data_IF_327654622204
#
_entry.id   IF_327654622204
#
_cell.length_a   1.000
_cell.length_b   1.000
_cell.length_c   1.000
_cell.angle_alpha   90.00
_cell.angle_beta   90.00
_cell.angle_gamma   90.00
#
_symmetry.space_group_name_H-M   'P 1'
#
loop_
_entity.id
_entity.type
_entity.pdbx_description
1 polymer ?
#
# COMPACT_ATOMS: atom_id res chain seq x y z
N UNK A 1 -6.37 -41.66 -2.32
CA UNK A 1 -5.28 -40.27 -2.58
C UNK A 1 -5.69 -39.88 -1.24
N UNK A 2 -4.87 -39.57 -0.53
CA UNK A 2 -5.17 -39.23 1.16
C UNK A 2 -6.19 -37.67 1.36
N UNK A 3 -6.07 -37.58 2.78
CA UNK A 3 -6.80 -36.18 3.09
C UNK A 3 -6.34 -35.57 3.17
N UNK A 4 -6.77 -34.62 1.84
CA UNK A 4 -6.20 -32.88 1.84
C UNK A 4 -5.52 -32.33 2.83
N UNK A 5 -7.06 -32.38 3.75
CA UNK A 5 -7.37 -31.39 4.28
C UNK A 5 -6.88 -31.97 5.97
N UNK A 6 -6.22 -33.21 6.09
CA UNK A 6 -5.59 -33.68 7.22
C UNK A 6 -4.55 -32.43 8.27
N UNK A 7 -3.82 -32.15 7.49
CA UNK A 7 -2.81 -30.79 8.34
C UNK A 7 -3.76 -29.73 8.58
N UNK A 8 -4.46 -29.34 7.42
CA UNK A 8 -5.41 -28.28 7.79
C UNK A 8 -6.12 -28.33 9.57
N UNK A 9 -6.95 -29.51 9.40
CA UNK A 9 -7.85 -29.72 10.53
C UNK A 9 -7.24 -30.29 11.54
N UNK A 10 -5.38 -30.69 11.66
CA UNK A 10 -4.86 -30.12 12.87
C UNK A 10 -4.41 -29.13 13.51
N UNK A 11 -4.55 -28.10 12.74
CA UNK A 11 -4.09 -26.74 12.97
C UNK A 11 -5.28 -26.29 13.70
N UNK A 12 -6.13 -26.75 13.43
CA UNK A 12 -7.75 -25.72 14.20
C UNK A 12 -8.11 -26.37 15.08
N UNK A 13 -9.21 -25.92 16.29
CA UNK A 13 -10.42 -26.51 16.94
C UNK A 13 -11.41 -25.47 16.89
N UNK A 14 -12.41 -26.28 16.16
CA UNK A 14 -13.38 -26.02 15.42
C UNK A 14 -14.72 -25.20 16.68
N UNK A 15 -13.98 -25.62 18.33
CA UNK A 15 -14.94 -25.11 19.07
C UNK A 15 -14.36 -23.50 19.59
N UNK A 16 -12.96 -23.19 18.77
CA UNK A 16 -11.98 -22.19 19.50
C UNK A 16 -12.32 -20.98 18.31
N UNK A 17 -12.33 -21.85 16.71
CA UNK A 17 -12.20 -20.59 15.35
C UNK A 17 -13.50 -20.63 14.99
N UNK A 18 -13.72 -19.39 14.51
CA UNK A 18 -14.87 -19.40 13.20
C UNK A 18 -14.32 -19.65 11.97
N UNK A 19 -13.19 -20.21 11.89
CA UNK A 19 -12.96 -20.85 10.60
C UNK A 19 -13.68 -22.32 10.23
N UNK A 20 -13.78 -22.23 8.98
CA UNK A 20 -14.48 -23.26 8.62
C UNK A 20 -13.76 -24.70 8.75
N UNK A 21 -14.23 -26.01 9.59
CA UNK A 21 -13.92 -27.13 9.82
C UNK A 21 -14.61 -28.32 9.22
N UNK A 22 -14.43 -28.72 7.88
CA UNK A 22 -15.33 -29.78 7.59
C UNK A 22 -15.04 -31.16 8.06
N UNK A 23 -15.69 -32.12 8.36
CA UNK A 23 -15.35 -33.35 8.65
C UNK A 23 -14.94 -33.86 7.47
N UNK A 24 -14.08 -34.73 7.73
CA UNK A 24 -13.37 -35.93 7.00
C UNK A 24 -14.84 -36.52 6.25
N UNK A 25 -14.45 -35.95 4.72
CA UNK A 25 -15.71 -36.90 3.49
C UNK A 25 -15.46 -37.93 2.75
N UNK A 26 -16.19 -39.32 3.00
CA UNK A 26 -15.84 -39.85 1.64
C UNK A 26 -15.45 -39.16 -0.19
N UNK A 27 -14.76 -39.88 -0.37
CA UNK A 27 -14.35 -39.50 -1.64
C UNK A 27 -15.15 -39.09 -2.62
N UNK A 28 -14.75 -38.23 -3.36
CA UNK A 28 -15.51 -37.01 -4.03
C UNK A 28 -16.47 -37.73 -5.34
N UNK A 29 -17.49 -36.07 -4.96
CA UNK A 29 -18.14 -35.84 -5.88
C UNK A 29 -17.78 -34.94 -7.42
N UNK A 30 -17.88 -35.96 -8.46
CA UNK A 30 -17.02 -35.45 -9.56
C UNK A 30 -16.86 -33.49 -9.75
N UNK A 31 -16.11 -33.04 -9.98
CA UNK A 31 -16.32 -31.86 -10.76
C UNK A 31 -17.16 -31.39 -11.55
N UNK A 32 -17.68 -29.86 -11.46
CA UNK A 32 -18.66 -29.49 -12.55
C UNK A 32 -17.83 -28.67 -13.39
N UNK A 33 -18.67 -28.97 -14.69
CA UNK A 33 -17.43 -28.34 -15.82
C UNK A 33 -17.75 -26.40 -15.55
N UNK A 34 -18.01 -26.22 -14.57
CA UNK A 34 -17.33 -24.53 -14.01
C UNK A 34 -15.63 -24.55 -14.06
N UNK A 35 -15.00 -23.34 -14.73
CA UNK A 35 -14.21 -23.23 -14.44
C UNK A 35 -13.68 -22.63 -12.91
N UNK A 36 -12.42 -23.28 -12.49
CA UNK A 36 -11.76 -23.53 -11.12
C UNK A 36 -11.58 -22.08 -10.66
N UNK A 37 -12.00 -21.65 -9.11
CA UNK A 37 -12.42 -20.29 -8.49
C UNK A 37 -10.88 -20.12 -8.15
N UNK A 38 -10.84 -18.96 -7.43
CA UNK A 38 -10.03 -18.28 -6.63
C UNK A 38 -10.50 -17.25 -6.00
N UNK A 39 -9.99 -17.22 -4.18
CA UNK A 39 -10.04 -16.13 -3.54
C UNK A 39 -8.37 -15.32 -3.52
N UNK A 40 -8.55 -14.47 -2.75
CA UNK A 40 -7.30 -13.30 -2.13
C UNK A 40 -7.93 -12.99 -1.06
N UNK A 41 -7.32 -13.59 0.10
CA UNK A 41 -7.54 -12.45 1.20
C UNK A 41 -6.39 -11.89 1.90
N UNK A 42 -6.78 -10.67 2.61
CA UNK A 42 -5.85 -9.70 3.37
C UNK A 42 -6.21 -9.94 4.22
N UNK A 43 -4.49 -10.36 4.91
CA UNK A 43 -5.10 -11.07 6.40
C UNK A 43 -3.95 -9.97 7.31
N UNK A 44 -4.21 -9.55 8.07
CA UNK A 44 -3.60 -8.73 9.61
C UNK A 44 -3.32 -10.19 10.38
N UNK A 45 -2.99 -10.44 10.07
CA UNK A 45 -1.88 -11.25 11.20
C UNK A 45 -1.26 -10.94 12.33
N UNK A 46 -0.02 -12.02 12.77
CA UNK A 46 1.17 -10.59 13.01
C UNK A 46 1.51 -9.70 12.25
N UNK A 47 1.51 -10.39 10.57
CA UNK A 47 2.05 -9.56 10.02
C UNK A 47 1.19 -9.31 8.76
N UNK A 48 1.13 -7.92 7.85
CA UNK A 48 -0.23 -7.86 6.58
C UNK A 48 0.50 -8.85 5.93
N UNK A 49 -0.06 -9.40 5.22
CA UNK A 49 0.04 -10.65 3.76
C UNK A 49 -1.37 -11.06 3.58
N UNK A 50 -1.23 -11.21 2.18
CA UNK A 50 -2.61 -11.80 1.60
C UNK A 50 -2.47 -13.30 1.17
N UNK A 51 -3.22 -14.40 0.92
CA UNK A 51 -3.57 -15.46 0.65
C UNK A 51 -3.94 -15.64 -0.29
N UNK A 52 -3.48 -16.13 -1.52
CA UNK A 52 -3.65 -16.90 -2.37
C UNK A 52 -4.42 -17.89 -2.58
N UNK A 53 -5.57 -18.24 -2.92
CA UNK A 53 -5.99 -19.42 -2.61
C UNK A 53 -6.51 -19.91 -4.04
N UNK A 54 -6.31 -21.11 -4.55
CA UNK A 54 -6.57 -21.85 -6.16
C UNK A 54 -7.51 -22.98 -5.84
N UNK A 55 -8.65 -23.04 -6.29
CA UNK A 55 -9.58 -24.28 -6.04
C UNK A 55 -9.01 -25.50 -7.07
N UNK A 56 -8.67 -26.28 -6.70
CA UNK A 56 -7.38 -27.56 -7.22
C UNK A 56 -8.44 -28.79 -6.54
N UNK A 57 -8.45 -29.32 -6.91
CA UNK A 57 -9.02 -31.09 -6.75
C UNK A 57 -9.77 -31.38 -5.94
N UNK A 58 -10.66 -30.23 -5.33
CA UNK A 58 -11.68 -29.91 -4.96
C UNK A 58 -11.28 -29.66 -2.81
N UNK A 59 -10.11 -28.95 -2.97
CA UNK A 59 -10.24 -27.97 -2.00
C UNK A 59 -9.03 -27.18 -2.58
N UNK A 60 -8.60 -26.06 -1.62
CA UNK A 60 -7.96 -24.65 -1.94
C UNK A 60 -6.17 -24.94 -1.70
N UNK A 61 -5.68 -24.94 -2.74
CA UNK A 61 -4.14 -24.76 -3.02
C UNK A 61 -4.17 -23.29 -2.30
N UNK A 62 -2.89 -23.03 -1.63
CA UNK A 62 -2.83 -22.02 -0.90
C UNK A 62 -1.84 -21.88 -0.59
N UNK A 63 -1.21 -20.05 -0.85
CA UNK A 63 0.15 -19.31 -0.57
C UNK A 63 0.23 -17.87 0.34
N UNK A 64 1.13 -17.79 0.89
CA UNK A 64 0.55 -16.72 1.82
C UNK A 64 2.00 -15.86 1.21
N UNK A 65 1.19 -14.29 0.39
CA UNK A 65 2.17 -13.70 -0.13
C UNK A 65 2.49 -12.43 0.26
N UNK A 66 3.79 -11.85 1.12
CA UNK A 66 3.62 -10.82 1.77
C UNK A 66 3.24 -9.33 1.31
N UNK A 67 3.47 -9.72 0.13
CA UNK A 67 3.88 -8.36 -1.02
C UNK A 67 2.33 -8.13 -1.52
N UNK A 68 1.42 -8.91 -1.54
CA UNK A 68 0.35 -9.64 -2.78
C UNK A 68 0.74 -9.91 -3.99
N UNK A 69 0.01 -10.02 -4.57
CA UNK A 69 0.62 -10.54 -6.29
C UNK A 69 1.23 -9.47 -6.99
N UNK A 70 2.44 -9.53 -7.37
CA UNK A 70 2.94 -8.48 -8.13
C UNK A 70 1.93 -7.99 -9.29
N UNK A 71 2.31 -6.54 -9.44
CA UNK A 71 1.75 -6.07 -10.74
C UNK A 71 3.23 -5.54 -11.81
N UNK A 72 3.93 -5.23 -11.29
CA UNK A 72 5.60 -5.40 -11.91
C UNK A 72 5.73 -6.79 -12.52
N UNK A 73 5.93 -7.69 -13.76
CA UNK A 73 6.49 -8.06 -14.63
C UNK A 73 7.95 -8.55 -13.88
N UNK A 74 8.68 -7.51 -13.67
CA UNK A 74 9.98 -7.30 -13.61
C UNK A 74 10.44 -7.33 -11.95
N UNK A 75 9.20 -7.77 -11.17
CA UNK A 75 9.91 -8.49 -9.73
C UNK A 75 9.18 -9.59 -9.41
N UNK A 76 9.94 -10.57 -8.50
CA UNK A 76 9.32 -11.70 -8.12
C UNK A 76 8.91 -11.61 -6.40
N UNK A 77 8.26 -11.98 -6.26
CA UNK A 77 7.42 -11.68 -4.92
C UNK A 77 7.36 -13.04 -3.74
N UNK A 78 8.37 -13.05 -2.88
CA UNK A 78 7.80 -14.42 -2.01
C UNK A 78 6.47 -14.66 -2.11
N UNK A 79 5.99 -15.81 -2.02
CA UNK A 79 4.96 -16.52 -1.89
C UNK A 79 5.47 -18.02 -0.84
N UNK A 80 5.05 -17.85 0.34
CA UNK A 80 5.33 -19.55 1.39
C UNK A 80 4.00 -20.45 1.29
N UNK A 81 4.33 -21.79 0.76
CA UNK A 81 3.03 -22.54 0.48
C UNK A 81 2.37 -22.87 1.94
N UNK A 82 1.60 -23.19 2.19
CA UNK A 82 0.57 -23.44 3.16
C UNK A 82 -0.11 -24.61 2.95
N UNK A 83 -0.49 -25.28 4.10
CA UNK A 83 -1.57 -26.40 3.91
C UNK A 83 -3.06 -26.10 2.75
N UNK A 84 -3.24 -26.82 2.30
CA UNK A 84 -4.67 -26.61 1.43
C UNK A 84 -5.61 -26.52 2.76
N UNK A 85 -6.50 -25.41 2.15
CA UNK A 85 -7.68 -25.15 2.80
C UNK A 85 -8.77 -25.53 2.31
N UNK A 86 -10.05 -25.53 3.41
CA UNK A 86 -11.06 -26.24 2.67
C UNK A 86 -12.04 -25.02 1.94
N UNK A 87 -12.86 -25.78 1.11
CA UNK A 87 -13.49 -24.79 -0.53
C UNK A 87 -14.70 -23.64 0.48
N UNK A 88 -14.92 -23.71 1.33
CA UNK A 88 -16.02 -22.67 2.29
C UNK A 88 -15.16 -21.45 2.21
N UNK A 89 -13.54 -21.58 2.51
CA UNK A 89 -12.36 -20.27 2.57
C UNK A 89 -12.88 -19.35 1.20
N UNK A 90 -13.38 -19.73 0.04
CA UNK A 90 -13.44 -19.03 -1.05
C UNK A 90 -14.63 -17.78 -0.59
N UNK A 91 -15.01 -17.80 0.66
CA UNK A 91 -16.28 -16.89 1.15
C UNK A 91 -16.10 -16.45 2.44
N UNK A 92 -15.24 -16.98 3.12
CA UNK A 92 -15.24 -16.99 4.53
C UNK A 92 -14.06 -15.74 4.71
N UNK A 93 -14.46 -14.70 5.54
CA UNK A 93 -14.08 -13.66 6.22
C UNK A 93 -14.11 -13.58 7.85
N UNK A 94 -13.85 -12.82 8.41
CA UNK A 94 -14.14 -12.43 9.89
C UNK A 94 -12.48 -12.02 10.65
N UNK A 95 -13.12 -12.37 12.14
CA UNK A 95 -11.53 -12.01 13.04
C UNK A 95 -11.13 -13.69 14.09
N UNK A 96 -10.08 -14.23 13.14
CA UNK A 96 -9.40 -15.35 14.39
C UNK A 96 -8.97 -14.89 15.26
N UNK A 97 -9.58 -15.75 16.41
CA UNK A 97 -9.45 -15.15 17.77
C UNK A 97 -7.68 -15.15 17.98
N UNK A 98 -6.91 -13.82 18.87
CA UNK A 98 -5.60 -14.24 19.33
C UNK A 98 -5.42 -15.53 20.29
N UNK A 99 -4.26 -15.90 19.49
CA UNK A 99 -3.91 -17.57 20.22
C UNK A 99 -4.41 -18.56 19.12
N UNK A 100 -4.88 -18.46 18.36
CA UNK A 100 -5.43 -19.44 17.29
C UNK A 100 -4.63 -19.36 16.17
N UNK A 101 -4.22 -20.70 15.80
CA UNK A 101 -3.18 -20.77 14.43
C UNK A 101 -3.81 -19.50 13.28
N UNK A 102 -3.26 -18.83 12.90
CA UNK A 102 -3.46 -17.74 11.82
C UNK A 102 -4.76 -16.82 12.81
N UNK A 103 -4.13 -16.54 13.78
CA UNK A 103 -5.40 -15.45 14.73
C UNK A 103 -5.22 -14.03 13.69
N UNK A 104 -6.07 -13.36 13.46
CA UNK A 104 -5.85 -12.08 13.14
C UNK A 104 -7.42 -11.56 11.75
N UNK A 105 -7.61 -10.34 11.69
CA UNK A 105 -8.63 -10.06 10.74
C UNK A 105 -8.23 -10.66 9.45
N UNK A 106 -9.31 -11.18 8.92
CA UNK A 106 -9.22 -11.70 7.43
C UNK A 106 -9.97 -10.70 6.64
N UNK A 107 -9.98 -10.52 5.29
CA UNK A 107 -11.21 -9.65 4.78
C UNK A 107 -10.52 -10.52 2.99
N UNK A 108 -12.04 -10.46 2.16
CA UNK A 108 -11.58 -10.77 0.90
C UNK A 108 -10.95 -9.71 0.42
N UNK A 109 -9.76 -9.91 -0.60
CA UNK A 109 -9.59 -8.21 -1.44
C UNK A 109 -9.71 -8.56 -2.92
N UNK A 110 -10.01 -10.12 -3.38
CA UNK A 110 -10.60 -10.17 -4.46
C UNK A 110 -10.60 -11.80 -4.65
N UNK A 111 -12.26 -11.76 -5.79
CA UNK A 111 -12.61 -12.99 -5.92
C UNK A 111 -12.65 -13.62 -7.78
N UNK A 112 -12.46 -14.30 -8.00
CA UNK A 112 -12.76 -14.33 -9.66
C UNK A 112 -12.64 -16.04 -10.01
N UNK A 113 -12.27 -16.58 -11.38
CA UNK A 113 -11.83 -17.75 -11.98
C UNK A 113 -10.81 -17.54 -12.39
N UNK A 114 -10.30 -19.02 -12.45
CA UNK A 114 -8.63 -18.76 -13.58
C UNK A 114 -8.79 -20.10 -14.31
N UNK A 115 -7.56 -20.10 -14.85
CA UNK A 115 -6.94 -20.89 -16.21
C UNK A 115 -6.08 -21.77 -15.10
N UNK A 116 -5.93 -23.02 -15.28
CA UNK A 116 -4.42 -23.58 -15.31
C UNK A 116 -3.96 -23.92 -16.24
N UNK A 117 -2.56 -23.52 -16.42
CA UNK A 117 -1.65 -23.51 -17.87
C UNK A 117 -0.69 -24.92 -17.61
N UNK A 118 -0.70 -24.69 -16.01
CA UNK A 118 0.52 -25.92 -15.86
C UNK A 118 0.28 -26.21 -14.57
N UNK A 119 0.38 -27.57 -13.70
CA UNK A 119 0.19 -27.65 -12.44
C UNK A 119 1.22 -28.38 -12.21
N UNK A 120 2.14 -28.19 -11.59
CA UNK A 120 3.02 -29.35 -10.67
C UNK A 120 3.39 -29.13 -9.47
N UNK A 121 4.47 -29.98 -8.49
CA UNK A 121 4.54 -30.11 -7.38
C UNK A 121 5.48 -28.47 -7.15
N UNK A 122 6.11 -28.12 -8.02
CA UNK A 122 7.12 -27.66 -8.20
C UNK A 122 6.86 -25.86 -9.03
N UNK A 123 5.90 -26.07 -9.84
CA UNK A 123 5.97 -24.61 -10.37
C UNK A 123 4.01 -25.12 -10.89
N UNK A 124 3.18 -23.81 -10.71
CA UNK A 124 1.91 -23.19 -11.18
C UNK A 124 1.70 -22.32 -11.58
N UNK A 125 1.01 -22.66 -13.17
CA UNK A 125 0.92 -21.37 -14.37
C UNK A 125 -0.20 -21.44 -14.06
N UNK A 126 -1.14 -19.75 -14.10
CA UNK A 126 -2.59 -19.73 -14.14
C UNK A 126 -2.66 -18.25 -14.63
N UNK A 127 -4.07 -18.44 -15.25
CA UNK A 127 -4.14 -16.94 -15.72
C UNK A 127 -5.39 -16.18 -14.35
N UNK A 128 -5.57 -15.68 -13.97
CA UNK A 128 -6.43 -14.74 -13.13
C UNK A 128 -7.41 -13.98 -14.02
N UNK A 129 -8.68 -14.41 -13.78
CA UNK A 129 -9.65 -13.29 -13.81
C UNK A 129 -10.28 -12.77 -12.60
N UNK A 130 -10.28 -11.91 -11.82
CA UNK A 130 -11.08 -11.05 -10.70
C UNK A 130 -11.37 -9.89 -11.06
N UNK A 131 -11.71 -9.40 -9.95
CA UNK A 131 -12.51 -8.03 -10.47
C UNK A 131 -10.97 -7.25 -10.11
N UNK A 132 -10.37 -7.12 -9.14
CA UNK A 132 -8.91 -6.51 -8.96
C UNK A 132 -7.39 -6.78 -9.40
N UNK A 133 -7.15 -8.27 -9.68
CA UNK A 133 -6.18 -9.24 -10.28
C UNK A 133 -6.71 -9.48 -11.62
N UNK A 134 -5.93 -9.40 -12.31
CA UNK A 134 -5.87 -9.76 -13.82
C UNK A 134 -4.80 -10.41 -14.64
N UNK A 135 -4.41 -11.68 -14.53
CA UNK A 135 -2.98 -11.52 -15.36
C UNK A 135 -2.36 -13.29 -15.40
N UNK A 136 -1.08 -13.27 -16.11
CA UNK A 136 -0.85 -14.44 -16.11
C UNK A 136 0.72 -14.53 -15.02
N UNK A 137 0.21 -15.81 -13.85
CA UNK A 137 1.17 -15.62 -13.17
C UNK A 137 2.06 -17.04 -12.89
N UNK A 138 3.19 -17.22 -12.55
CA UNK A 138 4.30 -18.49 -12.20
C UNK A 138 4.29 -18.30 -11.12
N UNK A 139 3.88 -19.44 -10.47
CA UNK A 139 4.20 -19.68 -9.13
C UNK A 139 5.70 -20.99 -9.19
N UNK A 140 6.91 -20.21 -8.59
CA UNK A 140 7.42 -21.83 -8.54
C UNK A 140 8.29 -22.04 -7.43
N UNK A 141 8.64 -23.05 -7.04
CA UNK A 141 9.63 -23.36 -6.00
C UNK A 141 11.12 -23.13 -6.00
N UNK A 142 11.61 -22.61 -5.51
CA UNK A 142 13.04 -21.79 -4.98
C UNK A 142 14.12 -22.94 -5.10
N UNK A 143 13.74 -23.61 -4.48
CA UNK A 143 15.00 -25.24 -3.66
C UNK A 143 15.25 -24.75 -2.00
N UNK A 144 14.74 -25.44 -1.39
CA UNK A 144 14.46 -25.19 -0.17
C UNK A 144 13.72 -26.19 0.66
N UNK A 145 13.69 -26.01 2.07
CA UNK A 145 12.30 -27.01 2.52
C UNK A 145 10.97 -26.98 1.85
N UNK A 146 10.93 -27.09 0.39
CA UNK A 146 8.94 -27.57 -0.06
C UNK A 146 8.52 -26.38 0.37
N UNK A 147 8.62 -24.90 0.67
CA UNK A 147 7.77 -23.91 1.55
C UNK A 147 8.20 -22.81 0.59
N UNK A 148 9.64 -22.10 0.44
CA UNK A 148 9.67 -21.41 -0.53
C UNK A 148 9.49 -21.46 -1.74
N UNK A 149 8.63 -20.49 -2.11
CA UNK A 149 7.95 -20.25 -3.36
C UNK A 149 8.19 -19.33 -3.50
N UNK A 150 7.75 -18.53 -4.76
CA UNK A 150 8.02 -17.26 -5.43
C UNK A 150 7.08 -17.04 -6.52
N UNK A 151 6.08 -15.83 -7.06
CA UNK A 151 5.24 -15.62 -7.73
C UNK A 151 6.02 -14.47 -8.32
N UNK A 152 5.69 -14.50 -9.72
CA UNK A 152 6.08 -13.53 -10.97
C UNK A 152 4.69 -13.57 -11.46
N UNK A 153 4.87 -12.23 -12.31
CA UNK A 153 4.05 -11.96 -13.43
C UNK A 153 4.37 -12.07 -14.43
N UNK A 154 3.68 -12.85 -15.63
CA UNK A 154 4.76 -12.48 -16.66
C UNK A 154 4.08 -12.25 -18.47
N UNK A 155 2.90 -12.36 -17.83
CA UNK A 155 1.91 -11.24 -19.11
C UNK A 155 2.54 -9.57 -18.80
N UNK A 156 2.53 -8.77 -19.83
CA UNK A 156 2.98 -7.44 -20.13
C UNK A 156 2.45 -6.74 -18.48
N UNK A 157 2.80 -5.62 -18.49
CA UNK A 157 1.76 -4.47 -17.17
C UNK A 157 0.80 -4.32 -18.63
N UNK A 158 -0.44 -4.01 -17.54
CA UNK A 158 -1.67 -3.02 -18.83
C UNK A 158 -1.17 -1.69 -19.27
N UNK A 159 -1.58 -1.10 -20.64
CA UNK A 159 -1.37 -0.42 -21.07
C UNK A 159 -1.30 1.34 -19.91
N UNK A 160 -0.24 2.08 -19.86
CA UNK A 160 -0.18 3.15 -19.29
C UNK A 160 0.53 2.61 -17.97
N UNK A 161 0.46 1.47 -17.50
CA UNK A 161 0.98 1.05 -16.36
C UNK A 161 2.97 1.03 -16.64
N UNK A 162 3.12 1.72 -14.99
CA UNK A 162 4.92 2.28 -15.02
C UNK A 162 5.58 1.58 -13.81
N UNK A 163 6.15 1.19 -13.33
CA UNK A 163 6.54 0.45 -12.35
C UNK A 163 7.09 1.55 -11.43
N UNK A 164 6.98 1.04 -9.73
CA UNK A 164 7.17 2.38 -9.11
C UNK A 164 8.84 2.90 -9.15
N UNK A 165 8.98 3.65 -9.20
CA UNK A 165 10.10 4.74 -8.99
C UNK A 165 11.12 4.33 -8.04
N UNK A 166 12.36 4.20 -8.18
CA UNK A 166 13.12 3.48 -7.31
C UNK A 166 13.65 4.57 -6.40
N UNK A 167 13.70 5.89 -7.09
CA UNK A 167 14.36 7.48 -6.50
C UNK A 167 13.24 8.66 -7.01
N UNK A 168 12.69 9.16 -6.26
CA UNK A 168 12.15 10.39 -6.64
C UNK A 168 13.04 11.52 -5.90
N UNK A 169 13.40 12.65 -6.10
CA UNK A 169 14.16 13.42 -5.08
C UNK A 169 13.05 14.50 -5.11
N UNK A 170 12.84 15.34 -4.11
CA UNK A 170 12.38 16.03 -3.55
C UNK A 170 12.28 17.39 -4.38
N UNK A 171 10.92 18.19 -5.02
CA UNK A 171 11.21 19.59 -5.50
C UNK A 171 10.92 20.87 -4.27
N UNK A 172 11.86 21.25 -4.86
CA UNK A 172 12.49 22.86 -3.76
C UNK A 172 11.82 24.14 -4.41
N UNK A 173 10.86 24.45 -2.97
CA UNK A 173 10.65 25.88 -3.26
C UNK A 173 11.72 27.28 -3.49
N UNK A 174 11.19 28.16 -3.97
CA UNK A 174 12.10 28.94 -4.35
C UNK A 174 12.02 30.35 -3.36
N UNK A 175 12.97 30.93 -2.26
CA UNK A 175 12.63 31.37 -1.42
C UNK A 175 11.84 32.89 -2.33
N UNK A 176 10.67 34.17 -1.44
CA UNK A 176 9.99 34.43 -2.31
C UNK A 176 9.43 35.83 -0.54
N UNK A 177 9.69 37.24 -1.02
CA UNK A 177 9.61 37.87 -0.04
C UNK A 177 7.51 38.24 0.16
N UNK A 178 7.28 38.83 -0.91
CA UNK A 178 6.16 38.26 -1.06
C UNK A 178 5.36 37.44 -1.72
N UNK A 179 3.43 37.64 -1.26
CA UNK A 179 2.71 36.23 -2.01
C UNK A 179 2.69 36.55 -3.51
N UNK A 180 2.25 35.92 -4.35
CA UNK A 180 1.86 36.05 -6.00
C UNK A 180 1.10 37.01 -6.09
N UNK A 181 0.82 38.01 -6.85
CA UNK A 181 -0.31 38.95 -7.07
C UNK A 181 -1.38 38.03 -7.58
N UNK A 182 -1.30 37.44 -8.57
CA UNK A 182 -2.29 36.26 -9.03
C UNK A 182 -2.82 35.34 -8.15
N UNK A 183 -3.66 35.54 -7.03
CA UNK A 183 -3.96 34.59 -6.35
C UNK A 183 -4.34 33.45 -6.59
N UNK A 184 -5.14 33.37 -7.44
CA UNK A 184 -6.35 32.41 -7.81
C UNK A 184 -5.52 31.33 -8.65
N UNK A 185 -4.58 31.70 -9.42
CA UNK A 185 -3.49 30.83 -9.30
C UNK A 185 -2.55 30.09 -8.90
N UNK A 186 -2.74 29.96 -7.32
CA UNK A 186 -1.83 29.15 -7.10
C UNK A 186 -2.56 28.55 -5.16
N UNK A 187 -1.81 27.49 -5.00
CA UNK A 187 -2.71 26.31 -3.84
C UNK A 187 -1.53 27.08 -2.96
N UNK A 188 -2.26 27.02 -1.53
CA UNK A 188 -1.26 27.22 -0.33
C UNK A 188 -1.43 26.38 0.66
N UNK A 189 -0.12 26.24 1.32
CA UNK A 189 -0.13 25.02 2.25
C UNK A 189 0.40 26.05 3.63
N UNK A 190 0.16 25.45 4.83
CA UNK A 190 1.04 26.04 5.89
C UNK A 190 2.84 25.28 5.99
N UNK A 191 3.48 26.20 6.00
CA UNK A 191 4.67 25.71 6.15
C UNK A 191 5.06 25.10 6.89
N UNK A 192 5.86 23.53 7.34
CA UNK A 192 6.25 23.30 8.69
C UNK A 192 7.52 22.84 9.03
N UNK A 193 8.24 23.06 10.11
CA UNK A 193 9.22 23.07 10.36
C UNK A 193 9.55 21.82 10.35
N UNK A 194 10.32 20.63 9.79
CA UNK A 194 10.27 18.90 10.05
C UNK A 194 11.12 18.06 9.23
N UNK A 195 11.17 16.63 9.18
CA UNK A 195 12.31 16.25 8.15
C UNK A 195 11.59 15.92 7.06
N UNK A 196 12.09 16.61 5.60
CA UNK A 196 11.68 16.57 4.53
C UNK A 196 11.43 14.61 4.14
N UNK A 197 10.41 13.58 3.91
CA UNK A 197 10.45 12.59 3.33
C UNK A 197 9.69 12.39 2.36
N UNK A 198 9.99 10.90 1.51
CA UNK A 198 9.48 10.35 0.27
C UNK A 198 9.38 9.16 0.94
N UNK A 199 7.78 8.89 1.05
CA UNK A 199 7.24 7.81 1.47
C UNK A 199 6.97 7.04 0.34
N UNK A 200 7.48 5.58 -0.15
CA UNK A 200 7.31 4.94 -1.40
C UNK A 200 6.40 3.53 -0.30
N UNK A 201 4.70 3.26 -0.84
CA UNK A 201 4.13 2.20 0.17
C UNK A 201 3.84 1.22 -1.21
N UNK A 202 3.95 -0.14 -0.54
CA UNK A 202 3.56 -1.50 -1.68
C UNK A 202 3.64 -2.12 -0.77
N UNK A 203 2.42 -3.03 -0.62
CA UNK A 203 2.24 -4.72 -0.30
C UNK A 203 2.38 -4.19 1.27
N UNK A 204 1.53 -2.88 1.47
CA UNK A 204 1.64 -3.17 3.03
C UNK A 204 2.99 -2.40 3.90
N UNK A 205 4.31 -2.13 3.02
CA UNK A 205 5.50 -1.43 3.53
C UNK A 205 5.81 -0.63 2.89
N UNK A 206 6.70 0.01 4.09
CA UNK A 206 7.07 1.25 4.05
C UNK A 206 8.74 1.48 3.86
N UNK A 207 9.32 2.03 2.22
CA UNK A 207 10.99 2.60 2.71
C UNK A 207 10.32 4.04 2.59
N UNK A 208 11.26 4.64 2.92
CA UNK A 208 11.08 5.83 3.61
C UNK A 208 12.51 6.76 3.40
N UNK A 209 12.32 7.74 2.17
CA UNK A 209 13.73 8.40 1.89
C UNK A 209 13.64 9.91 2.83
N UNK A 210 14.89 10.38 3.21
CA UNK A 210 14.79 11.79 3.54
C UNK A 210 14.77 12.90 2.33
N UNK A 211 15.35 13.78 2.49
CA UNK A 211 15.66 14.76 1.48
C UNK A 211 16.94 14.82 0.94
N UNK A 212 17.74 14.08 0.98
CA UNK A 212 19.18 13.49 0.74
C UNK A 212 19.63 12.00 0.40
N UNK A 213 18.17 11.60 -0.38
CA UNK A 213 18.19 10.35 -0.60
C UNK A 213 18.54 8.93 0.20
N UNK A 214 18.57 9.41 1.70
CA UNK A 214 18.85 8.78 2.92
C UNK A 214 17.65 7.53 3.54
N UNK A 215 18.20 6.36 4.04
CA UNK A 215 16.75 5.71 4.26
C UNK A 215 16.32 5.79 5.69
N UNK A 216 15.70 6.38 6.10
CA UNK A 216 15.18 6.55 7.57
C UNK A 216 14.02 5.70 8.28
N UNK A 217 13.30 4.91 7.62
CA UNK A 217 12.12 3.99 8.11
C UNK A 217 12.44 3.54 9.02
N UNK A 218 13.78 2.95 9.58
CA UNK A 218 13.94 2.47 10.89
C UNK A 218 13.91 3.43 12.30
N UNK A 219 13.95 4.59 11.66
CA UNK A 219 14.06 5.73 12.75
C UNK A 219 12.58 5.83 13.28
N UNK A 220 11.55 5.92 12.24
CA UNK A 220 9.95 5.83 12.63
C UNK A 220 9.18 4.60 12.55
N UNK A 221 9.41 3.99 13.46
CA UNK A 221 8.23 2.84 13.36
C UNK A 221 7.18 2.64 13.27
N UNK A 222 6.37 4.00 14.15
CA UNK A 222 5.24 4.41 14.03
C UNK A 222 4.40 4.38 12.81
N UNK A 223 5.20 5.23 11.56
CA UNK A 223 4.85 4.77 10.60
C UNK A 223 3.95 4.13 9.54
N UNK A 224 4.79 2.36 9.86
CA UNK A 224 4.72 1.51 9.32
C UNK A 224 2.71 1.48 9.24
N UNK A 225 2.19 1.74 10.32
CA UNK A 225 0.58 1.65 10.10
C UNK A 225 0.11 2.45 8.71
N UNK A 226 0.70 3.33 8.39
CA UNK A 226 0.36 4.03 7.17
C UNK A 226 0.09 3.11 6.03
N UNK A 227 1.19 2.46 6.17
CA UNK A 227 1.51 1.69 4.89
C UNK A 227 0.62 0.13 4.79
N UNK A 228 0.12 -0.08 6.05
CA UNK A 228 -0.93 -1.38 5.94
C UNK A 228 -2.37 -0.76 6.09
N UNK A 229 -2.78 0.67 6.12
CA UNK A 229 -3.88 1.51 5.97
C UNK A 229 -4.26 1.69 4.79
N UNK A 230 -3.06 1.54 3.92
CA UNK A 230 -3.14 2.07 2.23
C UNK A 230 -3.31 0.97 1.54
N UNK A 231 -3.00 0.16 2.09
CA UNK A 231 -3.08 -1.98 1.89
C UNK A 231 -4.32 -1.92 1.19
N UNK A 232 -4.66 -2.31 -0.23
CA UNK A 232 -3.81 -2.84 -0.71
C UNK A 232 -3.07 -1.91 -2.31
N UNK A 233 -3.63 -0.19 -1.72
CA UNK A 233 -2.92 0.83 -2.61
C UNK A 233 -1.41 0.94 -2.54
N UNK A 234 -0.73 1.04 -3.77
CA UNK A 234 0.15 1.54 -3.94
C UNK A 234 0.77 2.87 -3.90
N UNK A 235 1.86 3.59 -3.79
CA UNK A 235 1.55 5.21 -3.74
C UNK A 235 3.17 5.57 -3.53
N UNK A 236 3.20 6.33 -4.21
CA UNK A 236 4.66 7.55 -3.46
C UNK A 236 3.92 9.16 -3.08
N UNK A 237 4.63 9.02 -1.63
CA UNK A 237 4.12 10.66 -1.07
C UNK A 237 5.60 11.58 -1.06
N UNK A 238 4.90 12.42 -1.20
CA UNK A 238 5.90 13.68 -0.58
C UNK A 238 5.21 14.08 0.68
N UNK A 239 6.33 14.27 1.65
CA UNK A 239 5.67 15.17 2.53
C UNK A 239 6.63 15.56 3.77
N UNK A 240 6.16 15.52 5.04
CA UNK A 240 7.35 16.20 6.34
C UNK A 240 6.79 15.42 7.20
N UNK A 241 7.64 15.27 8.00
CA UNK A 241 8.07 14.50 9.37
C UNK A 241 7.95 15.50 10.46
N UNK A 242 7.17 15.98 11.50
CA UNK A 242 7.22 16.63 12.38
C UNK A 242 6.49 15.93 14.10
N UNK A 243 6.26 16.60 14.87
CA UNK A 243 5.85 16.12 16.17
C UNK A 243 5.13 17.56 16.99
N UNK A 244 4.02 17.32 16.52
CA UNK A 244 2.80 18.50 17.17
C UNK A 244 2.61 18.73 18.83
N UNK A 245 2.60 19.37 19.40
CA UNK A 245 2.16 18.55 20.61
C UNK A 245 0.68 19.77 21.05
N UNK A 246 0.17 18.97 22.16
CA UNK A 246 -0.89 19.21 22.45
C UNK A 246 -1.42 21.11 22.60
N UNK A 247 -0.53 22.02 22.16
CA UNK A 247 -0.61 23.51 22.31
C UNK A 247 -0.68 23.94 20.97
N UNK A 248 -0.02 22.99 19.84
CA UNK A 248 -0.18 23.25 18.36
C UNK A 248 1.26 23.60 18.21
N UNK A 249 2.22 23.30 18.88
CA UNK A 249 3.62 23.57 18.55
C UNK A 249 4.24 22.70 18.11
N UNK A 250 4.94 22.92 17.13
CA UNK A 250 5.78 22.15 15.96
C UNK A 250 7.06 22.28 16.52
N UNK A 251 7.76 20.36 16.75
CA UNK A 251 8.62 20.20 16.56
C UNK A 251 9.12 19.17 16.09
N UNK A 252 10.32 18.98 16.15
CA UNK A 252 11.39 17.50 15.37
C UNK A 252 10.73 15.94 15.53
N UNK A 253 10.11 15.50 14.83
CA UNK A 253 10.17 14.02 14.97
C UNK A 253 10.97 13.26 15.62
N UNK A 254 10.26 11.91 16.77
CA UNK A 254 11.07 11.24 17.19
C UNK A 254 10.95 9.70 17.45
N UNK A 255 11.83 8.57 17.80
CA UNK A 255 11.46 7.31 17.30
C UNK A 255 9.90 6.89 18.18
N UNK A 256 9.33 7.36 19.12
CA UNK A 256 8.79 7.29 19.62
C UNK A 256 7.28 8.03 19.25
N UNK A 257 6.98 9.27 18.95
CA UNK A 257 6.03 9.93 18.30
C UNK A 257 6.56 11.04 16.99
N UNK A 258 5.26 11.26 16.44
CA UNK A 258 5.58 11.81 15.35
C UNK A 258 4.57 11.64 14.39
N UNK A 259 4.30 12.50 13.02
CA UNK A 259 3.31 12.71 12.04
C UNK A 259 3.67 12.64 10.99
N UNK A 260 3.66 11.98 9.91
CA UNK A 260 3.61 12.52 8.31
C UNK A 260 2.56 13.09 7.82
N UNK A 261 2.93 14.26 7.62
CA UNK A 261 2.20 15.27 7.29
C UNK A 261 2.45 14.60 5.21
N UNK A 262 1.74 14.15 4.63
CA UNK A 262 1.54 13.89 3.17
C UNK A 262 1.02 15.26 2.44
N UNK A 263 2.11 15.71 1.53
CA UNK A 263 1.85 17.00 0.76
C UNK A 263 1.76 17.08 -0.91
N UNK A 264 2.09 15.94 -0.71
CA UNK A 264 1.94 15.62 -2.46
C UNK A 264 2.12 14.44 -2.52
N UNK A 265 1.34 13.97 -4.09
CA UNK A 265 1.35 12.29 -4.28
C UNK A 265 2.04 12.55 -5.95
N UNK A 266 3.15 11.42 -5.52
CA UNK A 266 4.21 11.34 -7.12
C UNK A 266 3.88 10.18 -8.24
N UNK A 267 2.85 8.78 -7.82
CA UNK A 267 3.02 8.10 -8.00
C UNK A 267 1.96 7.31 -7.47
N UNK A 268 0.92 6.82 -8.47
CA UNK A 268 -0.43 6.00 -7.93
C UNK A 268 -0.91 4.51 -8.59
N UNK A 269 -0.88 3.60 -8.19
CA UNK A 269 -0.99 2.19 -8.79
C UNK A 269 -0.47 2.13 -10.07
N UNK A 270 0.27 2.34 -10.37
CA UNK A 270 0.86 2.16 -11.61
C UNK A 270 1.02 3.64 -12.82
N UNK A 271 0.60 4.81 -11.84
CA UNK A 271 0.78 5.43 -13.06
C UNK A 271 1.41 7.11 -12.57
N UNK A 272 2.32 7.22 -12.85
CA UNK A 272 3.47 8.68 -12.88
C UNK A 272 2.33 9.87 -12.47
N UNK A 273 2.03 10.86 -11.37
CA UNK A 273 1.49 11.99 -10.98
C UNK A 273 2.24 12.80 -11.44
N UNK A 274 3.47 13.03 -11.46
CA UNK A 274 4.53 14.04 -11.23
C UNK A 274 4.48 14.93 -12.46
N UNK A 275 3.38 14.52 -13.50
CA UNK A 275 3.49 15.57 -15.21
C UNK A 275 2.19 16.22 -14.84
N UNK A 276 1.34 15.82 -13.74
CA UNK A 276 -0.17 15.86 -13.52
C UNK A 276 -0.01 17.73 -13.05
N UNK A 277 -1.13 18.67 -13.34
CA UNK A 277 -1.24 19.90 -12.99
C UNK A 277 -1.34 19.38 -11.00
N UNK A 278 -0.79 20.65 -10.35
CA UNK A 278 -0.43 20.68 -8.89
C UNK A 278 -1.73 20.30 -8.06
N UNK A 279 -3.27 21.00 -8.84
CA UNK A 279 -4.50 21.05 -8.11
C UNK A 279 -5.11 19.04 -8.31
N UNK A 280 -4.57 18.50 -9.36
CA UNK A 280 -5.07 17.24 -9.67
C UNK A 280 -4.38 16.52 -8.51
N UNK A 281 -3.02 16.13 -8.52
CA UNK A 281 -2.23 15.74 -7.75
C UNK A 281 -2.58 15.86 -6.35
N UNK A 282 -3.40 17.14 -5.73
CA UNK A 282 -4.25 17.27 -4.45
C UNK A 282 -5.35 16.57 -4.39
N UNK A 283 -5.86 16.58 -5.19
CA UNK A 283 -7.53 15.91 -5.18
C UNK A 283 -7.46 14.49 -5.02
N UNK A 284 -6.22 13.91 -6.17
CA UNK A 284 -5.58 12.36 -5.84
C UNK A 284 -5.10 11.88 -4.84
N UNK A 285 -4.39 12.80 -4.04
CA UNK A 285 -4.31 12.82 -2.42
C UNK A 285 -4.68 12.73 -1.32
N UNK A 286 -6.14 13.86 -1.40
CA UNK A 286 -7.17 13.90 -0.68
C UNK A 286 -8.13 12.54 -0.82
N UNK A 287 -8.14 11.74 -2.17
CA UNK A 287 -8.90 10.94 -2.49
C UNK A 287 -8.45 9.45 -1.46
N UNK A 288 -6.98 9.42 -1.46
CA UNK A 288 -6.66 8.34 -0.41
C UNK A 288 -6.95 8.69 0.92
N UNK A 289 -7.54 9.60 1.73
CA UNK A 289 -8.45 9.80 2.62
C UNK A 289 -7.14 9.40 4.03
N UNK A 290 -5.76 9.44 3.84
CA UNK A 290 -4.76 9.92 4.91
C UNK A 290 -5.27 10.83 5.95
N UNK A 291 -5.67 9.60 7.17
CA UNK A 291 -6.17 10.20 8.60
C UNK A 291 -5.94 9.24 9.27
N UNK A 292 -5.10 9.05 10.35
CA UNK A 292 -4.47 8.48 11.22
C UNK A 292 -3.97 9.13 12.34
N UNK A 293 -3.35 8.49 13.66
CA UNK A 293 -2.86 8.91 14.79
C UNK A 293 -1.44 9.46 14.25
N UNK A 294 -0.39 8.78 13.53
CA UNK A 294 0.78 9.78 12.89
C UNK A 294 1.16 9.75 11.52
N UNK A 295 -0.14 10.29 10.79
CA UNK A 295 -0.19 10.27 9.44
C UNK A 295 -1.75 10.66 8.89
N UNK A 296 -1.50 11.97 7.91
CA UNK A 296 -2.31 13.00 7.89
C UNK A 296 -2.21 13.62 6.68
N UNK A 297 -2.94 13.81 5.89
CA UNK A 297 -3.19 15.37 4.40
C UNK A 297 -3.70 16.58 4.77
N UNK A 298 -2.42 17.45 5.12
CA UNK A 298 -3.02 18.53 5.73
C UNK A 298 -3.82 19.09 4.60
N UNK A 299 -4.81 20.27 5.40
CA UNK A 299 -5.39 20.64 4.14
C UNK A 299 -4.83 22.19 3.45
N UNK A 300 -5.43 22.26 1.78
CA UNK A 300 -4.51 23.32 0.93
C UNK A 300 -5.37 24.06 0.89
N UNK A 301 -5.27 25.04 0.26
CA UNK A 301 -6.00 26.32 0.04
C UNK A 301 -5.80 27.42 -0.75
N UNK A 302 -6.57 27.12 -2.22
CA UNK A 302 -7.14 27.76 -3.21
C UNK A 302 -6.62 29.08 -3.02
N UNK A 303 -6.26 30.35 -3.67
CA UNK A 303 -6.23 31.70 -3.54
C UNK A 303 -6.45 32.43 -2.39
N UNK A 304 -6.34 31.52 -1.12
CA UNK A 304 -6.90 32.89 -0.12
C UNK A 304 -5.00 32.57 0.73
N UNK A 305 -4.12 33.09 -0.03
CA UNK A 305 -2.71 32.98 0.81
C UNK A 305 -2.71 34.30 1.67
N UNK A 306 -3.24 35.16 1.82
CA UNK A 306 -3.03 36.45 2.53
C UNK A 306 -3.64 35.97 4.35
N UNK A 307 -4.84 35.23 4.38
CA UNK A 307 -5.34 34.56 5.44
C UNK A 307 -4.55 33.03 5.81
N UNK A 308 -4.37 32.18 4.66
CA UNK A 308 -3.18 31.48 5.03
C UNK A 308 -1.99 31.76 5.69
N UNK A 309 -0.87 32.90 5.03
CA UNK A 309 -0.30 33.76 6.13
C UNK A 309 0.13 34.18 7.08
N UNK A 310 -1.73 34.77 7.46
CA UNK A 310 -2.15 35.62 8.69
C UNK A 310 -2.17 34.45 9.70
N UNK A 311 -3.01 32.89 9.21
CA UNK A 311 -2.66 32.16 10.32
C UNK A 311 -1.90 31.74 10.63
N UNK A 312 -0.44 31.28 9.75
CA UNK A 312 0.79 30.96 9.81
C UNK A 312 1.46 32.27 10.85
N UNK A 313 1.21 33.19 11.16
CA UNK A 313 1.57 34.40 12.00
C UNK A 313 1.14 34.16 13.48
N UNK A 314 -0.28 33.84 13.35
CA UNK A 314 -1.13 33.25 15.05
C UNK A 314 -0.59 32.33 15.20
N UNK A 315 -0.19 31.58 14.89
CA UNK A 315 0.23 29.97 15.08
C UNK A 315 1.90 29.92 15.35
N UNK A 316 2.55 31.19 14.84
CA UNK A 316 3.58 30.85 15.03
C UNK A 316 4.67 29.89 14.35
N UNK A 317 4.02 29.71 13.04
CA UNK A 317 4.34 28.96 12.05
C UNK A 317 5.30 29.36 11.34
N UNK A 318 6.39 28.70 10.79
CA UNK A 318 7.37 29.58 9.88
C UNK A 318 6.65 30.33 8.32
N UNK A 319 5.66 29.90 7.95
CA UNK A 319 5.61 30.62 6.86
C UNK A 319 4.12 29.81 6.15
N UNK A 320 4.19 30.30 4.80
CA UNK A 320 3.40 28.92 3.76
C UNK A 320 4.27 28.76 2.70
N UNK A 321 4.01 27.89 2.12
CA UNK A 321 4.20 27.44 0.66
C UNK A 321 3.46 27.82 -0.38
N UNK A 322 3.47 28.21 -1.09
CA UNK A 322 2.48 28.59 -2.47
C UNK A 322 3.08 27.76 -3.73
N UNK A 323 2.21 26.76 -4.17
CA UNK A 323 2.20 25.92 -5.07
C UNK A 323 1.47 26.37 -6.34
N UNK A 324 1.63 26.20 -7.68
CA UNK A 324 1.04 26.74 -8.90
C UNK A 324 0.13 26.16 -9.19
N UNK A 325 -0.96 26.10 -9.30
CA UNK A 325 -2.20 25.25 -9.44
C UNK A 325 -1.85 24.25 -10.96
N UNK A 326 -1.60 24.88 -11.75
CA UNK A 326 -1.39 24.07 -13.32
C UNK A 326 0.13 23.55 -13.18
N UNK A 327 0.73 23.85 -12.02
CA UNK A 327 2.19 23.37 -12.64
C UNK A 327 2.33 21.81 -12.15
N UNK A 328 3.66 21.23 -13.35
CA UNK A 328 3.92 19.44 -12.63
C UNK A 328 5.21 20.03 -11.36
N UNK A 329 4.82 18.51 -10.82
CA UNK A 329 6.25 18.53 -9.98
C UNK A 329 7.48 18.42 -10.71
N UNK A 330 8.63 18.67 -10.64
CA UNK A 330 10.06 18.82 -11.04
C UNK A 330 10.72 17.81 -9.77
N UNK A 331 11.18 16.96 -10.16
CA UNK A 331 11.97 16.35 -9.19
C UNK A 331 13.46 17.06 -8.93
N UNK A 332 13.80 16.93 -8.09
CA UNK A 332 15.05 17.11 -7.50
C UNK A 332 15.21 18.91 -7.77
N UNK A 333 14.75 19.96 -8.43
CA UNK A 333 14.56 21.06 -9.14
C UNK A 333 14.21 22.13 -7.75
N UNK A 334 14.95 23.14 -7.82
CA UNK A 334 14.76 24.40 -7.40
C UNK A 334 13.63 25.12 -8.30
N UNK A 335 12.37 25.48 -7.89
CA UNK A 335 11.45 25.60 -8.62
C UNK A 335 10.98 27.08 -8.56
N UNK A 336 10.42 27.86 -9.40
CA UNK A 336 9.83 29.05 -9.35
C UNK A 336 8.02 28.70 -9.27
N UNK A 337 7.68 27.57 -9.49
CA UNK A 337 6.25 26.72 -9.32
C UNK A 337 6.08 26.79 -7.99
N UNK A 338 7.16 26.44 -6.96
CA UNK A 338 6.56 26.46 -5.59
C UNK A 338 7.79 27.54 -5.18
N UNK A 339 7.04 28.48 -4.29
CA UNK A 339 7.60 29.79 -3.08
C UNK A 339 7.39 29.41 -2.20
N UNK A 340 8.49 29.74 -1.45
CA UNK A 340 8.34 29.81 0.41
C UNK A 340 8.33 31.22 0.64
N UNK A 341 7.28 31.51 1.41
CA UNK A 341 7.15 32.94 2.31
C UNK A 341 7.34 32.72 3.72
N UNK A 342 7.85 33.81 4.15
CA UNK A 342 8.39 33.36 5.88
C UNK A 342 6.83 34.22 6.04
N UNK A 343 6.74 33.97 7.51
CA UNK A 343 5.59 34.40 8.57
C UNK A 343 6.04 36.07 9.36
N UNK A 344 7.51 36.16 9.41
CA UNK A 344 8.31 37.49 9.97
C UNK A 344 7.99 38.94 9.33
#
# INVERSE_FOLDING_TARGET
>A
MGDRLEEYRRKRDAARTPEPVPQPAPARKRTSHRRPRFVIQQHHARSLHWDLRLEHDGVLASWAVPRGLPRDPGRNHLAVHTEDHPMEYLTFHGEIPAGEYGGGRMTIHDTGTYRAEKWRDDEVIVVLDGKRTKGRYVLFATGGRGRDWMVRRTDPAPAGWTPMPELIRPMHATSARRLPKDADAWGYELRWDGVRAIAYVSGGRLRLLDGTDGEIGGAYPWLRGMAEALAPTEAVLDGVLVRIDPAGRVHPPSKRDGQFLAADLLWLEGATSTDLPYAQRRELLDGLALAGRHWQTPPWFPGIGADALRTAREQGLPGVLAKRLDAPYEPGRRSRHWLSIDAS
#
